data_IF_423970247747
#
_entry.id   IF_423970247747
#
_cell.length_a   1.000
_cell.length_b   1.000
_cell.length_c   1.000
_cell.angle_alpha   90.00
_cell.angle_beta   90.00
_cell.angle_gamma   90.00
#
_symmetry.space_group_name_H-M   'P 1'
#
loop_
_entity.id
_entity.type
_entity.pdbx_description
1 polymer ?
#
# COMPACT_ATOMS: atom_id res chain seq x y z
N UNK A 1 13.33 14.90 8.17
CA UNK A 1 11.74 14.66 7.74
C UNK A 1 11.84 13.09 7.21
N UNK A 2 10.81 12.30 7.20
CA UNK A 2 11.02 10.98 6.57
C UNK A 2 10.46 11.19 4.42
N UNK A 3 11.29 10.63 4.00
CA UNK A 3 11.07 11.01 2.56
C UNK A 3 10.71 10.22 1.60
N UNK A 4 11.06 8.60 2.03
CA UNK A 4 10.50 7.66 1.23
C UNK A 4 9.36 7.00 1.87
N UNK A 5 9.35 6.81 3.10
CA UNK A 5 8.47 6.03 4.13
C UNK A 5 7.71 7.60 4.95
N UNK A 6 5.89 6.56 5.15
CA UNK A 6 4.90 7.61 4.94
C UNK A 6 3.84 7.10 5.57
N UNK A 7 3.53 7.35 6.78
CA UNK A 7 2.42 7.00 7.82
C UNK A 7 2.93 6.60 9.23
N UNK A 8 2.12 5.95 9.92
CA UNK A 8 1.34 4.72 9.26
C UNK A 8 -0.19 5.20 9.06
N UNK A 9 -0.56 5.39 8.20
CA UNK A 9 -2.14 5.79 7.28
C UNK A 9 -3.01 4.11 7.41
N UNK A 10 -3.81 4.24 8.69
CA UNK A 10 -5.55 4.02 8.80
C UNK A 10 -5.88 3.46 7.04
N UNK A 11 -5.74 2.78 6.71
CA UNK A 11 -5.88 2.14 4.92
C UNK A 11 -7.83 1.83 5.14
N UNK A 12 -8.37 1.81 4.70
CA UNK A 12 -9.90 1.25 4.68
C UNK A 12 -9.50 -0.74 4.09
N UNK A 13 -8.45 -0.42 3.49
CA UNK A 13 -8.52 -2.25 3.00
C UNK A 13 -7.26 -3.13 3.74
N UNK A 14 -6.28 -2.54 4.32
CA UNK A 14 -5.28 -2.86 5.01
C UNK A 14 -4.99 -2.82 6.18
N UNK A 15 -5.85 -1.85 6.61
CA UNK A 15 -5.79 -1.36 8.54
C UNK A 15 -4.16 -0.46 8.92
N UNK A 16 -3.36 -0.66 9.57
CA UNK A 16 -2.74 0.47 10.10
C UNK A 16 -1.68 -0.26 8.99
N UNK A 17 -1.11 0.69 8.06
CA UNK A 17 -0.07 0.78 6.79
C UNK A 17 1.10 1.91 7.20
N UNK A 18 2.13 1.10 6.90
CA UNK A 18 2.97 2.08 6.66
C UNK A 18 3.35 2.03 5.03
N UNK A 19 3.03 3.15 4.68
CA UNK A 19 3.46 3.20 3.51
C UNK A 19 5.11 3.03 2.83
N UNK A 20 5.30 3.28 1.28
CA UNK A 20 6.77 2.68 1.14
C UNK A 20 6.41 3.72 -0.73
N UNK A 21 7.13 4.60 -0.77
CA UNK A 21 7.11 4.92 -1.97
C UNK A 21 8.91 4.82 -2.68
N UNK A 22 8.44 4.27 -4.05
CA UNK A 22 9.68 3.62 -4.96
C UNK A 22 10.27 4.47 -5.59
N UNK A 23 9.16 5.54 -6.16
CA UNK A 23 9.62 6.29 -7.49
C UNK A 23 9.12 7.77 -7.07
N UNK A 24 9.59 8.30 -7.59
CA UNK A 24 9.50 9.98 -8.19
C UNK A 24 8.04 9.92 -8.25
N UNK A 25 7.48 11.18 -7.77
CA UNK A 25 6.16 11.37 -7.59
C UNK A 25 5.77 11.33 -9.21
N UNK A 26 4.86 11.26 -9.34
CA UNK A 26 3.69 10.56 -10.84
C UNK A 26 4.61 10.51 -12.24
N UNK A 27 5.92 9.18 -11.62
CA UNK A 27 6.18 8.33 -12.56
C UNK A 27 5.11 7.14 -12.45
N UNK A 28 4.88 6.80 -13.46
CA UNK A 28 3.61 5.84 -13.68
C UNK A 28 3.58 4.98 -14.82
N UNK A 29 3.10 3.61 -15.49
CA UNK A 29 3.15 3.18 -17.06
C UNK A 29 1.62 3.95 -17.49
N UNK A 30 0.64 3.99 -16.61
CA UNK A 30 -0.49 4.57 -16.61
C UNK A 30 -0.67 6.50 -16.46
N UNK A 31 -1.95 6.73 -16.79
CA UNK A 31 -2.39 8.12 -16.69
C UNK A 31 -3.86 8.32 -16.19
N UNK A 32 -3.95 7.46 -15.52
CA UNK A 32 -5.60 7.02 -15.26
C UNK A 32 -6.51 8.13 -14.97
N UNK A 33 -7.35 8.37 -15.50
CA UNK A 33 -8.67 8.97 -15.52
C UNK A 33 -8.80 9.39 -14.18
N UNK A 34 -9.27 8.75 -12.97
CA UNK A 34 -9.30 8.33 -12.17
C UNK A 34 -8.57 8.51 -10.81
N UNK A 35 -7.37 8.53 -10.84
CA UNK A 35 -6.45 8.82 -10.19
C UNK A 35 -6.11 10.33 -9.61
N UNK A 36 -6.18 9.90 -7.71
CA UNK A 36 -6.04 10.94 -6.76
C UNK A 36 -5.19 11.70 -6.89
N UNK A 37 -3.57 10.86 -7.22
CA UNK A 37 -2.52 11.15 -7.54
C UNK A 37 -1.83 12.18 -8.30
N UNK A 38 -2.78 12.66 -8.97
CA UNK A 38 -2.92 13.59 -9.80
C UNK A 38 -2.71 13.35 -11.85
N UNK A 39 -2.60 13.87 -12.63
CA UNK A 39 -1.87 13.18 -13.62
C UNK A 39 -0.37 12.94 -13.90
N UNK A 40 0.12 12.00 -14.74
CA UNK A 40 1.37 11.27 -14.92
C UNK A 40 2.54 11.90 -15.50
N UNK A 41 3.27 12.76 -15.28
CA UNK A 41 3.97 13.56 -15.62
C UNK A 41 5.41 12.73 -16.09
N UNK A 42 5.77 11.60 -15.78
CA UNK A 42 6.88 10.75 -16.45
C UNK A 42 6.09 9.54 -16.60
N UNK A 43 5.70 9.57 -17.44
CA UNK A 43 4.96 8.57 -18.55
C UNK A 43 5.59 7.59 -19.09
N UNK A 44 6.17 6.11 -18.74
CA UNK A 44 6.90 5.18 -19.11
C UNK A 44 7.46 3.75 -18.59
N UNK A 45 7.79 3.22 -19.84
CA UNK A 45 7.91 1.53 -19.33
C UNK A 45 9.14 1.20 -18.52
N UNK A 46 9.74 1.88 -18.04
CA UNK A 46 11.38 1.43 -18.29
C UNK A 46 11.51 2.08 -16.94
N UNK A 47 12.42 0.86 -16.45
CA UNK A 47 12.28 0.36 -15.10
C UNK A 47 13.78 1.33 -14.76
N UNK A 48 13.79 2.14 -13.57
CA UNK A 48 15.24 2.49 -12.67
C UNK A 48 15.28 2.63 -11.90
N UNK A 49 16.05 2.44 -11.00
CA UNK A 49 16.16 2.99 -9.35
C UNK A 49 16.35 4.59 -9.34
N UNK A 50 15.02 5.34 -10.03
CA UNK A 50 14.85 6.88 -10.03
C UNK A 50 14.73 7.14 -8.30
N UNK A 51 14.58 6.25 -7.36
CA UNK A 51 14.56 6.73 -5.82
C UNK A 51 15.94 5.81 -5.80
N UNK A 52 16.79 5.96 -4.47
CA UNK A 52 17.90 5.30 -4.26
C UNK A 52 17.44 4.49 -3.38
N UNK A 53 17.61 2.85 -3.35
CA UNK A 53 17.09 1.86 -2.44
C UNK A 53 17.81 1.55 -1.54
N UNK A 54 18.75 2.14 -1.49
CA UNK A 54 19.75 1.94 0.29
C UNK A 54 19.12 2.97 0.63
N UNK A 55 19.21 4.40 0.45
CA UNK A 55 18.53 5.21 1.22
C UNK A 55 16.94 5.25 1.64
N UNK A 56 16.01 4.29 0.71
CA UNK A 56 14.76 4.02 1.39
C UNK A 56 14.78 2.68 2.66
N UNK A 57 16.15 1.43 2.37
CA UNK A 57 16.31 0.59 3.20
C UNK A 57 16.94 1.39 4.80
N UNK A 58 17.39 2.30 4.70
CA UNK A 58 17.91 2.93 5.77
C UNK A 58 17.15 3.68 6.31
N UNK A 59 15.94 4.08 5.78
CA UNK A 59 14.90 4.99 6.51
C UNK A 59 13.72 3.96 7.01
N UNK A 60 13.62 2.72 6.49
CA UNK A 60 13.02 1.72 6.62
C UNK A 60 12.97 1.28 8.36
N UNK A 61 14.89 0.86 7.70
CA UNK A 61 15.04 0.19 9.22
C UNK A 61 15.19 1.26 10.50
N UNK A 62 14.92 2.95 10.28
CA UNK A 62 15.24 3.50 11.27
C UNK A 62 13.91 3.60 11.97
N UNK A 63 12.66 3.54 11.08
CA UNK A 63 10.95 3.31 11.25
C UNK A 63 10.96 2.05 12.41
N UNK A 64 11.15 1.09 11.88
CA UNK A 64 10.93 -0.15 11.87
C UNK A 64 11.45 -1.07 13.34
N UNK A 65 12.54 -0.39 13.76
CA UNK A 65 13.62 -0.51 15.36
C UNK A 65 12.77 0.13 15.77
N UNK A 66 11.42 1.41 15.94
CA UNK A 66 11.07 1.65 16.87
C UNK A 66 9.54 0.69 17.44
N UNK A 67 9.56 -0.54 16.47
CA UNK A 67 8.61 -1.55 16.92
C UNK A 67 6.73 -1.06 16.54
N UNK A 68 7.15 -0.41 15.48
CA UNK A 68 5.34 0.30 15.24
C UNK A 68 4.41 -1.11 15.02
N UNK A 69 3.34 -0.55 15.55
CA UNK A 69 2.08 -1.76 15.55
C UNK A 69 1.66 -1.04 13.96
N UNK A 70 1.85 -2.42 12.54
CA UNK A 70 1.75 -2.56 11.62
C UNK A 70 0.50 -3.67 11.31
N UNK A 71 -0.01 -3.53 10.27
CA UNK A 71 -1.05 -4.65 9.72
C UNK A 71 -0.01 -4.76 8.66
N UNK A 72 0.59 -4.08 7.87
CA UNK A 72 1.02 -4.37 6.89
C UNK A 72 2.31 -2.87 6.49
N UNK A 73 3.04 -3.50 5.79
CA UNK A 73 4.38 -2.76 5.13
C UNK A 73 3.90 -2.41 4.08
N UNK A 74 3.77 -1.33 2.78
CA UNK A 74 2.81 -1.42 1.56
C UNK A 74 3.91 -0.43 0.94
N UNK A 75 4.32 -1.23 -0.72
CA UNK A 75 5.14 -0.27 -1.61
C UNK A 75 3.59 -0.01 -2.50
N UNK A 76 3.28 1.39 -2.33
CA UNK A 76 2.37 2.26 -2.98
C UNK A 76 2.89 4.05 -3.24
N UNK A 77 2.13 4.56 -3.30
CA UNK A 77 2.84 6.22 -3.47
C UNK A 77 2.19 7.08 -4.82
N UNK A 78 3.22 8.14 -4.99
CA UNK A 78 2.56 8.67 -6.37
C UNK A 78 2.98 8.55 -7.76
N UNK A 79 3.11 6.79 -7.83
CA UNK A 79 3.41 6.23 -9.32
C UNK A 79 3.40 4.85 -9.02
N UNK A 80 3.68 4.29 -9.86
CA UNK A 80 3.84 2.59 -10.03
C UNK A 80 5.13 2.05 -8.93
N UNK A 81 5.19 1.35 -8.43
CA UNK A 81 6.26 1.05 -7.38
C UNK A 81 6.91 -0.11 -8.42
N UNK A 82 6.79 -0.61 -9.14
CA UNK A 82 7.42 -1.74 -9.83
C UNK A 82 8.27 -1.30 -11.07
N UNK A 83 8.19 0.20 -10.95
CA UNK A 83 9.31 1.12 -12.01
C UNK A 83 10.67 1.11 -11.94
N UNK A 84 10.27 0.89 -10.30
CA UNK A 84 12.05 0.54 -9.57
C UNK A 84 12.35 -0.50 -9.99
N UNK A 85 13.86 -0.39 -10.42
CA UNK A 85 14.39 -1.87 -10.99
C UNK A 85 15.00 -3.09 -9.50
N UNK A 86 15.24 -2.17 -8.66
CA UNK A 86 15.84 -3.02 -7.93
C UNK A 86 14.46 -2.98 -5.96
N UNK A 87 12.97 -3.19 -6.33
CA UNK A 87 11.97 -3.38 -5.34
C UNK A 87 11.98 -4.67 -4.91
N UNK A 88 13.03 -5.91 -5.52
CA UNK A 88 12.92 -7.12 -5.20
C UNK A 88 14.27 -7.28 -3.75
N UNK A 89 14.70 -5.78 -4.09
CA UNK A 89 16.35 -5.93 -2.60
C UNK A 89 15.56 -5.65 -1.72
N UNK A 90 14.36 -4.11 -1.81
CA UNK A 90 13.79 -3.99 -0.45
C UNK A 90 12.89 -5.30 0.43
N UNK A 91 11.93 -5.65 -0.84
CA UNK A 91 11.22 -7.26 -0.42
C UNK A 91 12.32 -7.94 0.51
N UNK A 92 13.46 -8.65 0.10
CA UNK A 92 14.57 -9.49 0.51
C UNK A 92 14.96 -9.02 1.66
N UNK A 93 15.32 -7.46 2.03
CA UNK A 93 15.61 -6.63 3.28
C UNK A 93 14.27 -7.16 4.51
N UNK A 94 12.94 -6.49 3.87
CA UNK A 94 12.06 -6.34 5.03
C UNK A 94 11.98 -8.08 5.26
N UNK A 95 11.77 -8.85 4.21
CA UNK A 95 11.40 -10.40 4.88
C UNK A 95 12.68 -11.12 5.36
N UNK A 96 13.80 -10.57 5.67
CA UNK A 96 14.93 -11.08 6.28
C UNK A 96 15.09 -10.47 7.97
N UNK A 97 15.44 -8.96 7.53
CA UNK A 97 15.56 -8.20 8.76
C UNK A 97 14.34 -7.89 9.91
N UNK A 98 12.88 -8.00 8.93
CA UNK A 98 11.78 -7.28 9.59
C UNK A 98 10.52 -8.63 9.15
N UNK A 99 10.91 -10.09 9.59
CA UNK A 99 9.72 -11.09 8.99
C UNK A 99 8.13 -11.02 9.78
N UNK A 100 8.44 -10.34 11.11
CA UNK A 100 7.41 -10.42 11.88
C UNK A 100 6.13 -9.23 10.92
N UNK A 101 6.43 -8.80 9.66
CA UNK A 101 5.46 -7.36 9.07
C UNK A 101 5.26 -8.04 7.66
N UNK A 102 4.05 -7.82 7.47
CA UNK A 102 3.05 -8.53 6.53
C UNK A 102 3.92 -7.23 5.38
N UNK A 103 4.18 -7.63 3.99
CA UNK A 103 4.45 -6.80 2.48
C UNK A 103 3.33 -6.73 1.92
N UNK A 104 2.94 -5.79 0.96
CA UNK A 104 1.64 -5.59 0.43
C UNK A 104 2.35 -4.90 -0.93
N UNK A 105 2.27 -4.87 -2.02
CA UNK A 105 2.61 -4.34 -3.32
C UNK A 105 0.93 -3.57 -3.84
N UNK A 106 0.80 -2.66 -3.87
CA UNK A 106 -0.24 -1.89 -4.73
C UNK A 106 0.22 -2.08 -6.34
N UNK A 107 -0.32 -2.37 -7.57
CA UNK A 107 0.30 -1.74 -8.76
C UNK A 107 -0.67 -2.04 -9.34
N UNK A 108 -0.47 -1.26 -10.96
CA UNK A 108 -1.37 -1.09 -11.55
C UNK A 108 -1.14 -2.78 -12.78
N UNK A 109 -0.34 -3.36 -12.08
CA UNK A 109 -0.23 -4.57 -13.17
C UNK A 109 0.54 -5.21 -13.82
N UNK A 110 0.73 -3.64 -15.10
CA UNK A 110 1.27 -3.73 -16.26
C UNK A 110 2.75 -3.70 -16.43
N UNK A 111 3.45 -4.09 -15.94
CA UNK A 111 4.99 -4.49 -15.54
C UNK A 111 5.41 -5.84 -15.73
N UNK A 112 3.84 -6.69 -14.86
CA UNK A 112 3.68 -8.44 -14.98
C UNK A 112 4.22 -9.30 -16.08
N UNK A 113 3.59 -8.36 -17.28
CA UNK A 113 4.31 -9.20 -17.87
C UNK A 113 5.49 -9.62 -18.90
N UNK A 114 6.26 -8.84 -17.48
CA UNK A 114 8.00 -9.34 -17.19
C UNK A 114 8.30 -10.06 -16.53
N UNK A 115 8.68 -11.49 -16.94
CA UNK A 115 9.04 -12.19 -15.79
C UNK A 115 10.23 -12.13 -15.25
N UNK A 116 10.94 -11.56 -15.24
CA UNK A 116 12.14 -11.21 -14.41
C UNK A 116 11.51 -10.02 -13.33
N UNK A 117 10.51 -9.05 -13.18
CA UNK A 117 10.03 -8.55 -12.34
C UNK A 117 9.53 -9.68 -11.61
N UNK A 118 8.21 -10.29 -12.57
CA UNK A 118 7.17 -11.42 -11.64
C UNK A 118 8.12 -12.43 -10.21
N UNK A 119 9.81 -12.74 -10.69
CA UNK A 119 10.47 -13.18 -9.86
C UNK A 119 11.04 -12.38 -8.54
N UNK A 120 11.33 -10.84 -9.19
CA UNK A 120 11.87 -9.76 -7.97
C UNK A 120 10.45 -9.38 -6.91
N UNK A 121 9.36 -10.15 -7.01
CA UNK A 121 7.94 -10.06 -6.38
C UNK A 121 8.19 -11.13 -5.30
N UNK A 122 8.72 -11.89 -5.51
CA UNK A 122 8.65 -13.42 -4.97
C UNK A 122 9.09 -13.11 -3.32
N UNK A 123 8.04 -13.25 -2.55
CA UNK A 123 8.47 -12.78 -0.63
C UNK A 123 7.16 -11.90 -0.34
N UNK A 124 6.69 -11.34 -1.28
CA UNK A 124 5.10 -10.20 -0.79
C UNK A 124 4.38 -11.18 -0.42
N UNK A 125 3.66 -10.69 0.75
CA UNK A 125 2.66 -11.78 1.33
C UNK A 125 1.21 -11.54 0.95
N UNK A 126 0.88 -9.85 0.00
CA UNK A 126 -0.24 -9.55 -0.63
C UNK A 126 0.33 -8.89 -1.84
N UNK A 127 -0.66 -9.13 -2.98
CA UNK A 127 -0.50 -8.16 -4.12
C UNK A 127 -2.07 -7.66 -4.23
N UNK A 128 -2.25 -6.22 -4.67
CA UNK A 128 -3.18 -5.56 -5.23
C UNK A 128 -3.04 -5.27 -6.39
N UNK A 129 -3.25 -5.60 -7.30
CA UNK A 129 -3.12 -5.56 -8.94
C UNK A 129 -4.28 -4.77 -9.39
N UNK A 130 -4.60 -3.96 -9.82
CA UNK A 130 -5.82 -3.60 -10.89
C UNK A 130 -5.93 -4.15 -12.11
N UNK A 131 -7.15 -3.69 -12.43
CA UNK A 131 -7.76 -4.29 -13.35
C UNK A 131 -9.43 -3.75 -13.87
N UNK A 132 -9.21 -2.51 -14.42
CA UNK A 132 -10.05 -1.44 -14.72
C UNK A 132 -10.63 -1.72 -15.63
N UNK A 133 -10.22 -2.36 -16.78
CA UNK A 133 -10.76 -2.50 -17.96
C UNK A 133 -11.01 -3.77 -18.51
N UNK A 134 -12.29 -4.11 -18.84
CA UNK A 134 -12.05 -5.31 -19.92
C UNK A 134 -11.95 -5.60 -21.41
N UNK A 135 -11.40 -4.66 -21.85
CA UNK A 135 -10.74 -4.60 -23.41
C UNK A 135 -9.95 -3.39 -23.46
N UNK A 136 -9.56 -3.50 -24.57
CA UNK A 136 -8.55 -2.57 -24.53
C UNK A 136 -9.27 -0.97 -24.75
N UNK A 137 -10.33 -1.06 -25.93
CA UNK A 137 -11.12 0.12 -25.73
C UNK A 137 -11.19 1.40 -24.40
N UNK A 138 -11.40 0.19 -23.26
CA UNK A 138 -11.76 0.48 -21.93
C UNK A 138 -10.05 0.82 -21.27
N UNK A 139 -9.06 0.32 -22.00
CA UNK A 139 -8.09 0.40 -21.30
C UNK A 139 -7.28 1.50 -21.42
N UNK A 140 -7.24 1.85 -23.10
CA UNK A 140 -6.94 3.14 -23.60
C UNK A 140 -8.04 4.63 -22.94
N UNK A 141 -8.88 4.44 -22.72
CA UNK A 141 -9.87 5.46 -22.65
C UNK A 141 -9.90 5.43 -20.32
N UNK A 142 -9.81 4.69 -20.15
CA UNK A 142 -9.35 4.84 -18.41
C UNK A 142 -8.15 5.06 -17.69
N UNK A 143 -7.32 3.76 -18.46
CA UNK A 143 -5.84 3.79 -17.74
C UNK A 143 -5.11 4.51 -18.75
N UNK A 144 -5.32 4.81 -19.76
CA UNK A 144 -4.37 5.73 -20.75
C UNK A 144 -3.04 5.17 -20.68
N UNK A 145 -2.91 4.37 -21.04
CA UNK A 145 -0.92 3.07 -21.14
C UNK A 145 0.13 3.88 -21.85
N UNK A 146 1.35 3.83 -21.85
CA UNK A 146 2.40 4.31 -22.31
C UNK A 146 2.69 4.08 -23.17
N UNK A 147 3.03 4.40 -24.47
CA UNK A 147 3.29 3.78 -25.78
C UNK A 147 3.35 2.66 -25.55
N UNK A 148 3.09 1.31 -26.69
CA UNK A 148 3.56 0.45 -26.74
C UNK A 148 2.79 -0.83 -25.84
N UNK A 149 2.31 -0.30 -24.57
CA UNK A 149 1.77 -1.36 -23.45
C UNK A 149 0.21 -1.37 -24.05
N UNK A 150 -0.28 -2.62 -24.27
CA UNK A 150 -1.34 -3.40 -24.72
C UNK A 150 -2.78 -3.86 -23.55
N UNK A 151 -3.57 -3.79 -23.80
CA UNK A 151 -4.20 -4.42 -22.79
C UNK A 151 -4.01 -6.45 -22.72
N UNK A 152 -3.49 -6.62 -23.99
CA UNK A 152 -3.34 -8.57 -23.81
C UNK A 152 -1.75 -8.51 -23.20
N UNK A 153 -1.11 -7.15 -22.94
CA UNK A 153 0.09 -7.33 -22.10
C UNK A 153 -0.04 -7.25 -20.87
N UNK A 154 -1.21 -6.50 -20.32
CA UNK A 154 -1.41 -6.58 -19.13
C UNK A 154 -1.73 -8.17 -18.65
N UNK A 155 -3.26 -8.39 -19.13
CA UNK A 155 -3.78 -9.73 -19.18
C UNK A 155 -2.99 -11.15 -19.14
N UNK A 156 -1.93 -10.86 -20.21
CA UNK A 156 -1.21 -12.03 -20.10
C UNK A 156 0.26 -11.90 -18.98
N UNK A 157 0.17 -10.97 -18.84
CA UNK A 157 1.21 -10.74 -17.18
C UNK A 157 0.81 -10.81 -16.09
N UNK A 158 -0.56 -10.62 -16.36
CA UNK A 158 -1.44 -11.25 -14.63
C UNK A 158 -1.93 -12.29 -14.37
N UNK A 159 -2.11 -12.82 -15.58
CA UNK A 159 -1.92 -14.26 -15.72
C UNK A 159 -0.91 -15.41 -14.85
N UNK A 160 -0.38 -14.80 -15.22
CA UNK A 160 1.46 -15.49 -15.60
C UNK A 160 1.22 -15.14 -13.97
N UNK A 161 1.67 -14.06 -13.24
CA UNK A 161 1.63 -13.56 -12.19
C UNK A 161 0.73 -14.72 -10.95
N UNK A 162 -0.51 -14.56 -11.38
CA UNK A 162 -1.84 -15.07 -10.40
C UNK A 162 -1.01 -16.77 -10.54
N UNK A 163 -0.61 -17.18 -11.48
CA UNK A 163 -0.31 -18.78 -11.61
C UNK A 163 1.28 -19.18 -10.62
N UNK A 164 2.27 -18.37 -11.25
CA UNK A 164 3.46 -18.12 -10.58
C UNK A 164 3.52 -17.86 -8.80
N UNK A 165 2.84 -16.64 -8.22
CA UNK A 165 2.33 -16.02 -7.15
C UNK A 165 2.28 -16.72 -6.14
N UNK A 166 3.10 -16.88 -4.83
CA UNK A 166 2.68 -17.75 -3.49
C UNK A 166 1.88 -16.56 -2.82
N UNK A 167 2.06 -15.16 -3.09
CA UNK A 167 1.27 -14.11 -2.85
C UNK A 167 -0.05 -13.93 -2.49
N UNK A 168 -1.03 -13.94 -1.58
CA UNK A 168 -2.42 -13.79 -2.11
C UNK A 168 -2.66 -12.84 -2.54
N UNK A 169 -3.62 -12.61 -3.68
CA UNK A 169 -4.08 -11.53 -4.69
C UNK A 169 -5.14 -11.02 -4.54
N UNK A 170 -5.56 -9.70 -4.47
CA UNK A 170 -6.80 -9.17 -4.17
C UNK A 170 -7.28 -8.78 -5.29
N UNK A 171 -7.92 -8.69 -6.44
CA UNK A 171 -7.83 -7.97 -7.63
C UNK A 171 -9.17 -6.30 -7.02
N UNK A 172 -8.40 -5.74 -7.69
CA UNK A 172 -8.42 -4.31 -7.19
C UNK A 172 -9.09 -4.13 -8.78
N UNK A 173 -10.34 -3.65 -8.80
CA UNK A 173 -11.14 -3.06 -10.27
C UNK A 173 -12.04 -1.80 -9.48
N UNK A 174 -11.85 -0.76 -10.52
CA UNK A 174 -12.06 0.64 -10.27
C UNK A 174 -13.10 1.20 -11.28
N UNK A 175 -14.92 1.49 -10.93
CA UNK A 175 -16.18 1.01 -12.34
C UNK A 175 -15.65 2.72 -12.24
N UNK A 176 -15.73 2.85 -13.41
CA UNK A 176 -15.71 4.43 -13.94
C UNK A 176 -17.14 4.63 -14.73
N UNK A 177 -18.33 5.01 -14.54
CA UNK A 177 -19.11 5.18 -15.14
C UNK A 177 -19.22 5.76 -16.27
N UNK A 178 -20.01 5.14 -16.98
CA UNK A 178 -20.35 5.13 -18.56
C UNK A 178 -19.10 4.76 -19.58
N UNK A 179 -18.22 4.08 -18.83
CA UNK A 179 -16.84 3.35 -19.45
C UNK A 179 -16.89 1.97 -19.50
N UNK A 180 -16.95 1.34 -18.14
CA UNK A 180 -16.90 -0.13 -18.26
C UNK A 180 -17.98 -0.80 -17.42
N UNK A 181 -18.89 0.38 -17.03
CA UNK A 181 -20.21 -0.24 -16.39
C UNK A 181 -21.40 -0.98 -17.07
N UNK A 182 -21.29 -1.23 -18.39
CA UNK A 182 -22.32 -2.00 -19.21
C UNK A 182 -22.26 -3.43 -18.90
N UNK A 183 -23.60 -3.98 -19.03
CA UNK A 183 -23.69 -5.28 -19.11
C UNK A 183 -22.59 -5.77 -19.76
N UNK A 184 -22.51 -6.24 -20.62
CA UNK A 184 -21.30 -6.68 -21.87
C UNK A 184 -19.92 -6.40 -21.38
N UNK A 185 -19.56 -5.13 -20.51
CA UNK A 185 -18.38 -4.77 -19.61
C UNK A 185 -18.43 -6.22 -18.35
N UNK A 186 -19.39 -5.99 -17.68
CA UNK A 186 -19.28 -6.66 -16.48
C UNK A 186 -19.26 -8.09 -16.81
N UNK A 187 -19.92 -8.42 -17.91
CA UNK A 187 -19.73 -10.23 -18.18
C UNK A 187 -18.07 -10.57 -18.68
N UNK A 188 -17.67 -9.52 -19.76
CA UNK A 188 -16.06 -9.94 -20.19
C UNK A 188 -15.45 -9.80 -18.86
N UNK A 189 -15.32 -8.59 -17.68
CA UNK A 189 -14.67 -9.17 -16.41
C UNK A 189 -15.07 -10.41 -15.58
N UNK A 190 -16.52 -10.88 -15.79
CA UNK A 190 -16.77 -11.92 -15.37
C UNK A 190 -15.64 -12.97 -15.79
N UNK A 191 -15.42 -13.01 -17.47
CA UNK A 191 -15.00 -14.03 -18.20
C UNK A 191 -13.52 -14.06 -17.65
N UNK A 192 -12.69 -12.75 -17.52
CA UNK A 192 -11.45 -12.78 -17.47
C UNK A 192 -11.54 -13.13 -16.25
N UNK A 193 -12.00 -13.01 -14.96
CA UNK A 193 -11.54 -13.42 -13.76
C UNK A 193 -11.40 -14.55 -13.31
N UNK A 194 -12.49 -15.35 -14.03
CA UNK A 194 -12.65 -16.93 -14.05
C UNK A 194 -11.35 -17.74 -14.51
N UNK A 195 -10.67 -17.13 -15.22
CA UNK A 195 -9.38 -17.52 -15.01
C UNK A 195 -8.32 -17.11 -14.43
N UNK A 196 -8.40 -16.52 -13.86
CA UNK A 196 -7.29 -16.29 -12.46
C UNK A 196 -7.57 -16.50 -10.97
N UNK A 197 -6.34 -16.76 -10.40
CA UNK A 197 -6.24 -17.31 -8.92
C UNK A 197 -6.01 -16.17 -8.41
N UNK A 198 -7.40 -15.60 -7.85
CA UNK A 198 -7.58 -14.47 -6.91
C UNK A 198 -8.07 -15.03 -5.98
N UNK A 199 -8.10 -14.31 -4.52
CA UNK A 199 -8.79 -14.42 -3.16
C UNK A 199 -9.84 -14.00 -3.00
N UNK A 200 -9.94 -12.84 -4.00
CA UNK A 200 -11.03 -11.67 -3.32
C UNK A 200 -11.26 -10.45 -4.89
N UNK A 201 -11.88 -10.31 -4.91
CA UNK A 201 -11.95 -8.53 -6.00
C UNK A 201 -12.26 -7.51 -4.79
N UNK A 202 -11.77 -6.28 -5.05
CA UNK A 202 -12.26 -5.27 -4.35
C UNK A 202 -12.59 -4.23 -5.15
N UNK A 203 -13.86 -4.32 -5.18
CA UNK A 203 -14.67 -2.89 -6.02
C UNK A 203 -14.20 -1.74 -5.33
N UNK A 204 -13.79 -0.77 -6.28
CA UNK A 204 -13.68 0.80 -5.96
C UNK A 204 -14.18 1.73 -6.86
N UNK A 205 -14.76 3.06 -6.64
CA UNK A 205 -15.01 4.18 -6.89
C UNK A 205 -14.35 5.03 -6.58
N UNK A 206 -14.62 6.48 -7.81
CA UNK A 206 -14.55 7.95 -7.26
C UNK A 206 -15.28 7.74 -5.64
N UNK A 207 -13.69 8.55 -4.97
CA UNK A 207 -14.07 8.57 -3.27
C UNK A 207 -13.56 10.40 -3.02
N UNK A 208 -13.08 10.44 -4.65
CA UNK A 208 -11.77 12.05 -4.23
C UNK A 208 -11.95 12.52 -5.57
N UNK A 209 -11.71 13.49 -5.76
CA UNK A 209 -11.70 14.21 -7.37
C UNK A 209 -10.34 13.36 -8.05
N UNK A 210 -10.39 12.93 -9.44
CA UNK A 210 -9.48 12.29 -9.68
C UNK A 210 -8.87 13.32 -10.98
N UNK A 211 -8.49 12.70 -11.47
CA UNK A 211 -7.24 13.66 -12.74
C UNK A 211 -8.46 14.11 -13.64
N UNK A 212 -9.34 13.52 -14.15
CA UNK A 212 -10.79 14.03 -15.22
C UNK A 212 -12.03 14.01 -14.39
N UNK A 213 -11.90 15.71 -14.67
CA UNK A 213 -13.23 15.94 -13.93
C UNK A 213 -14.87 15.50 -14.42
N UNK A 214 -14.75 14.76 -15.43
CA UNK A 214 -16.18 13.82 -15.92
C UNK A 214 -16.18 12.25 -15.53
N UNK A 215 -14.86 12.12 -14.41
CA UNK A 215 -15.36 10.80 -13.75
C UNK A 215 -16.45 11.02 -12.42
N UNK A 216 -17.05 10.49 -12.09
CA UNK A 216 -18.02 10.45 -11.52
C UNK A 216 -18.32 8.91 -10.33
N UNK A 217 -18.67 9.11 -9.11
CA UNK A 217 -18.75 7.97 -8.59
C UNK A 217 -20.07 7.11 -9.01
N UNK A 218 -19.33 6.07 -8.80
CA UNK A 218 -20.24 4.99 -9.57
C UNK A 218 -22.12 4.92 -8.64
N UNK A 219 -22.76 4.81 -9.23
CA UNK A 219 -24.36 4.66 -8.67
C UNK A 219 -24.57 3.38 -8.11
N UNK A 220 -24.62 3.22 -6.93
CA UNK A 220 -25.05 2.19 -6.15
C UNK A 220 -25.76 0.50 -6.61
N UNK A 221 -26.88 0.90 -7.58
CA UNK A 221 -27.42 -0.15 -8.36
C UNK A 221 -25.96 -0.61 -9.62
N UNK A 222 -25.20 0.44 -10.08
CA UNK A 222 -23.74 0.02 -10.37
C UNK A 222 -23.18 -1.08 -10.07
N UNK A 223 -22.82 -0.57 -8.71
CA UNK A 223 -21.65 -1.21 -7.72
C UNK A 223 -22.50 -2.66 -6.94
N UNK A 224 -23.87 -2.43 -7.24
CA UNK A 224 -24.74 -3.83 -6.50
C UNK A 224 -24.69 -4.92 -7.80
N UNK A 225 -24.70 -4.69 -9.35
CA UNK A 225 -24.61 -5.48 -10.51
C UNK A 225 -23.09 -5.80 -10.47
N UNK A 226 -22.02 -5.14 -10.69
CA UNK A 226 -21.13 -5.58 -10.43
C UNK A 226 -20.92 -7.00 -9.70
N UNK A 227 -21.08 -6.59 -7.96
CA UNK A 227 -20.92 -7.52 -6.86
C UNK A 227 -21.74 -9.13 -7.30
N UNK A 228 -23.05 -8.66 -7.46
CA UNK A 228 -23.82 -9.82 -8.47
C UNK A 228 -23.31 -10.64 -8.75
N UNK A 229 -22.54 -9.83 -10.39
CA UNK A 229 -22.46 -11.00 -11.31
C UNK A 229 -20.76 -11.66 -10.62
N UNK A 230 -20.20 -11.02 -10.22
CA UNK A 230 -18.97 -11.37 -9.67
C UNK A 230 -18.51 -12.25 -8.56
N UNK A 231 -19.56 -12.17 -7.30
CA UNK A 231 -19.77 -13.15 -6.64
C UNK A 231 -19.95 -14.72 -7.09
N UNK A 232 -20.57 -14.45 -7.69
CA UNK A 232 -20.66 -16.05 -8.43
C UNK A 232 -19.12 -16.32 -8.77
N UNK A 233 -18.65 -15.97 -8.99
CA UNK A 233 -17.10 -16.29 -9.12
C UNK A 233 -15.69 -16.52 -8.10
N UNK A 234 -15.40 -15.09 -7.65
CA UNK A 234 -15.35 -14.96 -6.25
C UNK A 234 -15.84 -14.08 -5.16
N UNK A 235 -15.41 -13.71 -3.93
CA UNK A 235 -15.57 -13.13 -2.98
C UNK A 235 -15.66 -11.52 -3.63
N UNK A 236 -16.40 -10.65 -3.08
CA UNK A 236 -16.57 -9.49 -3.44
C UNK A 236 -16.34 -8.61 -2.16
N UNK A 237 -15.39 -7.55 -2.06
CA UNK A 237 -15.32 -6.70 -1.20
C UNK A 237 -15.95 -5.68 -1.57
N UNK A 238 -17.07 -4.78 -1.55
CA UNK A 238 -16.77 -3.41 -2.12
C UNK A 238 -16.20 -2.64 -1.22
N UNK A 239 -15.64 -1.61 -1.17
CA UNK A 239 -15.50 -0.01 -0.77
C UNK A 239 -16.24 0.20 0.77
N UNK A 240 -16.61 -0.70 1.38
CA UNK A 240 -17.68 -0.17 2.73
C UNK A 240 -16.37 0.54 3.58
N UNK A 241 -16.87 1.37 4.65
CA UNK A 241 -15.54 2.32 5.59
C UNK A 241 -15.79 0.97 6.51
N UNK A 242 -14.42 0.18 6.55
CA UNK A 242 -14.21 -0.81 7.32
C UNK A 242 -13.96 -0.20 9.27
N UNK A 243 -14.23 -0.80 9.86
CA UNK A 243 -13.78 -0.10 11.55
C UNK A 243 -12.43 0.45 11.75
N UNK A 244 -12.51 1.94 10.86
CA UNK A 244 -11.42 2.89 11.17
C UNK A 244 -11.23 2.92 12.19
N UNK A 245 -12.08 2.55 13.60
CA UNK A 245 -11.50 2.59 14.90
C UNK A 245 -9.80 2.28 15.13
N UNK A 246 -9.76 0.46 14.78
CA UNK A 246 -8.64 -0.22 15.35
C UNK A 246 -7.14 0.37 14.51
N UNK A 247 -7.46 0.31 12.69
CA UNK A 247 -6.43 1.21 12.17
C UNK A 247 -5.98 2.83 12.64
N UNK A 248 -7.08 3.45 12.96
CA UNK A 248 -7.27 5.05 13.36
C UNK A 248 -5.85 4.89 15.02
N UNK A 249 -6.37 3.74 15.88
CA UNK A 249 -5.97 3.95 17.00
C UNK A 249 -4.36 3.17 17.18
N UNK A 250 -4.24 2.10 15.92
CA UNK A 250 -2.75 1.52 15.68
C UNK A 250 -1.87 2.93 15.32
N UNK A 251 -2.46 3.80 14.04
CA UNK A 251 -1.92 4.90 13.74
C UNK A 251 -1.34 5.73 14.88
N UNK A 252 -2.33 6.30 15.56
CA UNK A 252 -2.34 7.04 16.80
C UNK A 252 -1.50 6.64 17.61
N UNK A 253 -1.02 5.33 18.25
CA UNK A 253 -0.28 4.77 19.12
C UNK A 253 0.88 4.50 18.37
N UNK A 254 1.23 4.39 17.24
CA UNK A 254 2.21 4.67 16.50
C UNK A 254 3.49 5.92 16.11
N UNK A 255 2.25 6.83 16.37
CA UNK A 255 2.13 8.42 16.45
C UNK A 255 2.99 8.84 17.77
N UNK A 256 2.34 8.52 18.64
CA UNK A 256 2.82 8.37 19.95
C UNK A 256 4.09 7.92 20.41
N UNK A 257 4.31 6.76 20.18
CA UNK A 257 5.67 6.02 20.40
C UNK A 257 6.53 6.69 19.74
N UNK A 258 6.73 7.12 18.63
CA UNK A 258 7.71 8.22 17.87
C UNK A 258 7.73 8.77 18.45
N UNK A 259 7.00 9.69 19.11
CA UNK A 259 7.01 10.88 19.69
C UNK A 259 7.68 10.90 20.81
N UNK A 260 7.21 9.73 21.97
CA UNK A 260 7.98 9.85 22.88
C UNK A 260 9.40 9.31 22.68
N UNK A 261 9.68 8.39 21.58
CA UNK A 261 11.19 8.16 20.98
C UNK A 261 12.06 9.51 21.12
N UNK A 262 11.53 10.86 19.81
CA UNK A 262 11.93 11.88 20.16
C UNK A 262 12.34 12.60 21.26
N UNK A 263 11.14 12.26 22.36
CA UNK A 263 11.76 13.66 23.45
C UNK A 263 12.89 12.47 24.25
N UNK A 264 12.29 11.13 24.52
CA UNK A 264 13.56 10.63 25.33
C UNK A 264 15.00 10.97 24.59
N UNK A 265 14.87 10.76 23.24
CA UNK A 265 16.34 11.22 22.40
C UNK A 265 16.89 12.38 22.69
N UNK A 266 16.47 13.66 23.69
CA UNK A 266 16.92 14.63 23.86
C UNK A 266 17.17 14.94 25.08
N UNK A 267 16.55 14.22 25.86
CA UNK A 267 16.46 14.28 27.62
C UNK A 267 15.93 13.04 28.28
N UNK A 268 16.13 13.06 29.03
CA UNK A 268 15.70 11.91 30.07
C UNK A 268 14.14 12.53 30.58
N UNK A 269 13.19 11.71 30.37
CA UNK A 269 11.61 12.28 30.77
C UNK A 269 11.02 11.30 31.57
N UNK A 270 10.02 11.69 32.58
CA UNK A 270 9.17 11.32 33.42
C UNK A 270 8.08 10.70 32.62
N UNK A 271 7.32 9.46 32.99
CA UNK A 271 6.27 8.97 32.50
C UNK A 271 5.27 10.44 32.37
N UNK A 272 4.60 11.00 33.57
CA UNK A 272 3.64 11.67 33.53
C UNK A 272 3.76 13.00 32.76
N UNK A 273 5.27 13.58 32.56
CA UNK A 273 5.68 14.57 31.35
C UNK A 273 5.30 14.20 30.10
N UNK A 274 5.72 12.76 29.55
CA UNK A 274 5.23 12.60 28.26
C UNK A 274 4.02 12.02 28.06
N UNK A 275 3.34 11.48 29.09
CA UNK A 275 1.58 11.50 28.71
C UNK A 275 1.13 12.76 28.63
N UNK A 276 1.51 13.92 29.22
CA UNK A 276 1.43 15.25 28.79
C UNK A 276 1.51 15.52 27.19
N UNK A 277 3.03 15.38 26.91
CA UNK A 277 3.58 15.77 25.90
C UNK A 277 2.76 15.03 24.96
N UNK A 278 2.43 14.37 24.94
CA UNK A 278 1.49 13.18 23.83
C UNK A 278 0.23 13.07 23.70
N UNK A 279 -0.25 13.82 24.44
CA UNK A 279 -1.62 13.88 24.87
C UNK A 279 -2.67 12.82 25.35
N UNK A 280 -2.01 11.72 26.18
CA UNK A 280 -2.50 10.25 26.38
C UNK A 280 -2.21 10.60 27.54
N UNK A 281 -3.55 9.47 28.13
CA UNK A 281 -3.67 9.17 29.53
C UNK A 281 -2.20 8.32 29.98
N UNK A 282 -1.97 8.33 31.36
CA UNK A 282 -0.64 7.95 31.95
C UNK A 282 -0.71 6.51 31.75
N UNK A 283 -1.68 5.72 32.02
CA UNK A 283 -1.74 4.09 31.89
C UNK A 283 -1.39 3.55 30.66
N UNK A 284 -1.38 4.64 29.71
CA UNK A 284 -1.73 3.92 28.25
C UNK A 284 -0.03 4.48 27.81
N UNK A 285 0.75 5.82 28.26
CA UNK A 285 1.88 5.92 28.51
C UNK A 285 2.66 4.95 28.96
N UNK A 286 2.32 4.41 29.77
CA UNK A 286 3.43 3.47 31.00
C UNK A 286 3.19 1.92 30.23
N UNK A 287 2.42 1.69 29.93
CA UNK A 287 1.99 0.26 29.47
C UNK A 287 3.21 0.41 27.92
N UNK A 288 3.59 1.07 27.39
CA UNK A 288 4.12 1.37 25.70
C UNK A 288 5.64 1.95 26.25
N UNK A 289 6.12 2.55 27.58
CA UNK A 289 7.60 2.37 27.78
C UNK A 289 7.96 1.30 28.55
N UNK A 290 7.04 0.31 29.04
CA UNK A 290 7.07 -1.00 29.03
C UNK A 290 7.78 -1.74 28.16
N UNK A 291 7.17 -1.88 26.71
CA UNK A 291 7.48 -2.10 25.88
C UNK A 291 8.67 -1.58 25.14
N UNK A 292 8.56 -0.26 25.16
CA UNK A 292 10.17 -0.19 24.67
C UNK A 292 11.47 -0.17 25.37
N UNK A 293 10.87 -0.57 26.71
CA UNK A 293 12.27 -0.89 27.64
C UNK A 293 12.81 -2.48 27.46
N UNK A 294 11.22 -2.92 27.08
CA UNK A 294 11.85 -4.76 27.01
C UNK A 294 12.39 -4.69 25.61
N UNK A 295 11.97 -3.60 24.81
CA UNK A 295 12.16 -3.66 23.50
C UNK A 295 13.87 -3.59 22.55
N UNK A 296 14.50 -2.82 24.04
CA UNK A 296 15.83 -2.19 24.15
C UNK A 296 15.91 -1.14 23.69
N UNK A 297 14.84 -0.32 23.61
CA UNK A 297 14.76 1.07 22.30
C UNK A 297 15.20 2.34 23.95
N UNK A 298 14.67 2.12 24.66
CA UNK A 298 14.46 3.03 26.07
C UNK A 298 15.36 1.95 27.26
N UNK A 299 16.22 2.83 28.09
CA UNK A 299 16.57 2.54 29.51
C UNK A 299 15.77 3.25 30.45
N UNK A 300 15.51 2.82 32.03
CA UNK A 300 14.96 3.35 32.78
C UNK A 300 15.77 3.65 33.85
N UNK A 301 16.01 5.36 34.25
CA UNK A 301 17.23 5.58 34.71
C UNK A 301 16.52 5.25 36.71
N UNK A 302 18.07 5.46 37.55
CA UNK A 302 17.69 5.05 39.08
C UNK A 302 16.41 6.19 38.95
N UNK A 303 16.11 7.22 38.79
CA UNK A 303 15.17 8.44 39.52
C UNK A 303 14.11 8.30 38.45
N UNK A 304 13.36 6.69 38.10
CA UNK A 304 12.37 6.51 37.49
C UNK A 304 11.93 7.24 36.21
N UNK A 305 12.99 8.33 35.69
CA UNK A 305 12.54 8.77 34.40
C UNK A 305 13.34 7.93 33.49
N UNK A 306 13.20 8.03 31.90
CA UNK A 306 13.11 7.10 30.87
C UNK A 306 14.00 8.19 29.95
N UNK A 307 15.19 7.34 29.23
CA UNK A 307 15.56 7.93 28.40
C UNK A 307 16.25 6.73 26.99
N UNK A 308 16.17 7.85 25.74
CA UNK A 308 16.20 6.50 24.75
C UNK A 308 18.26 5.71 25.00
N UNK A 309 18.22 4.86 24.66
CA UNK A 309 19.51 3.91 24.69
C UNK A 309 20.55 4.38 23.07
N UNK A 310 21.54 5.12 23.07
CA UNK A 310 21.77 5.33 21.81
C UNK A 310 22.48 4.04 21.28
N UNK A 311 22.55 3.91 20.33
CA UNK A 311 23.11 2.44 19.27
C UNK A 311 24.74 2.22 19.92
N UNK A 312 24.41 1.17 19.80
CA UNK A 312 25.97 0.58 20.52
C UNK A 312 27.05 1.43 18.91
N UNK A 313 27.55 1.76 19.26
CA UNK A 313 28.56 2.17 17.40
C UNK A 313 29.28 1.31 17.39
#
# INVERSE_FOLDING_TARGET
MSRYVFGPIASRRLGASLGVDLVRAKTCSLDCVYCEAGATTCHTLERTEAVPVDAVISELRQVLQTAPELDFITFSGAGEPTLNSRIGDVITFLKKEFPQYKVCLLTNACGLYDPALRRELTGLDVVIPSLDASNEAEFQKINRPAPGLTFEMLMAGLRAFCQESTARILLELFIVPGVNDSPESVERFASLIRDLQVERIQLNMLDRPGVAGWVIPAPPETVEHFRKVLEKIVPVDCAAPRKEENAADAVRRTEMVCRILELTAREACAAASLAEAVQVELPVVEANLKRLISAGLLQKLPDGKVIAKQPAG
#
